data_IF_530355141047
#
_entry.id   IF_530355141047
#
_cell.length_a   1.000
_cell.length_b   1.000
_cell.length_c   1.000
_cell.angle_alpha   90.00
_cell.angle_beta   90.00
_cell.angle_gamma   90.00
#
_symmetry.space_group_name_H-M   'P 1'
#
loop_
_entity.id
_entity.type
_entity.pdbx_description
1 polymer ?
#
# COMPACT_ATOMS: atom_id res chain seq x y z
N UNK A 1 -5.76 -22.93 -5.03
CA UNK A 1 -6.01 -21.57 -4.61
C UNK A 1 -5.12 -20.67 -4.13
N UNK A 2 -5.09 -19.46 -4.09
CA UNK A 2 -3.68 -18.63 -3.56
C UNK A 2 -4.64 -17.84 -2.63
N UNK A 3 -3.92 -17.77 -1.34
CA UNK A 3 -3.79 -17.00 -0.47
C UNK A 3 -3.75 -15.57 -0.33
N UNK A 4 -4.86 -15.29 0.27
CA UNK A 4 -4.43 -13.38 0.43
C UNK A 4 -4.37 -13.09 1.88
N UNK A 5 -3.26 -12.39 2.26
CA UNK A 5 -3.60 -11.89 3.59
C UNK A 5 -3.79 -10.34 3.77
N UNK A 6 -4.68 -10.11 4.71
CA UNK A 6 -5.31 -9.04 4.46
C UNK A 6 -4.12 -8.22 5.52
N UNK A 7 -3.62 -6.46 5.24
CA UNK A 7 -2.53 -6.05 5.89
C UNK A 7 -3.52 -5.78 6.87
N UNK A 8 -2.96 -5.69 8.55
CA UNK A 8 -3.62 -4.82 9.22
C UNK A 8 -2.91 -3.60 9.59
N UNK A 9 -1.75 -3.44 9.04
CA UNK A 9 -0.60 -2.47 9.73
C UNK A 9 0.48 -1.91 8.63
N UNK A 10 1.28 -0.92 8.21
CA UNK A 10 2.01 -0.87 7.49
C UNK A 10 2.90 0.58 7.91
N UNK A 11 4.13 0.42 7.82
CA UNK A 11 5.08 1.35 8.27
C UNK A 11 6.03 1.41 7.32
N UNK A 12 6.64 2.78 7.40
CA UNK A 12 7.88 3.19 5.79
C UNK A 12 8.68 3.66 6.70
N UNK A 13 9.91 3.46 6.66
CA UNK A 13 10.88 4.07 7.19
C UNK A 13 12.30 4.51 6.41
N UNK A 14 12.72 5.54 5.87
CA UNK A 14 14.10 5.95 5.09
C UNK A 14 15.07 5.38 5.76
N UNK A 15 15.31 4.58 4.70
CA UNK A 15 16.94 4.12 4.90
C UNK A 15 17.98 4.61 4.43
N UNK A 16 17.78 5.39 3.32
CA UNK A 16 18.88 6.06 2.84
C UNK A 16 18.11 7.43 1.59
N UNK A 17 18.80 8.02 1.71
CA UNK A 17 18.41 9.32 0.48
C UNK A 17 19.21 9.35 -0.63
N UNK A 18 20.15 8.69 -0.80
CA UNK A 18 21.42 8.82 -1.70
C UNK A 18 21.58 7.36 -2.16
N UNK A 19 21.21 6.32 -2.49
CA UNK A 19 19.98 6.54 -3.23
C UNK A 19 18.59 6.88 -2.52
N UNK A 20 17.72 7.29 -3.17
CA UNK A 20 16.34 7.22 -2.13
C UNK A 20 16.01 5.72 -2.08
N UNK A 21 15.68 5.40 -0.48
CA UNK A 21 15.56 4.05 -0.60
C UNK A 21 14.69 4.22 1.62
N UNK A 22 13.89 2.76 1.41
CA UNK A 22 13.16 2.69 2.30
C UNK A 22 12.69 1.59 2.61
N UNK A 23 12.58 1.55 3.81
CA UNK A 23 12.22 -0.37 4.29
C UNK A 23 10.76 0.01 4.75
N UNK A 24 9.57 -0.97 4.08
CA UNK A 24 8.10 -1.26 4.31
C UNK A 24 7.98 -2.15 5.21
N UNK A 25 7.43 -2.13 6.01
CA UNK A 25 6.93 -3.14 7.33
C UNK A 25 5.51 -3.59 6.66
N UNK A 26 5.38 -4.70 6.68
CA UNK A 26 3.80 -5.09 6.86
C UNK A 26 3.03 -6.16 7.79
N UNK A 27 2.05 -5.79 8.30
CA UNK A 27 1.87 -6.58 9.03
C UNK A 27 0.67 -7.35 8.83
N UNK A 28 0.45 -8.71 8.80
CA UNK A 28 -0.58 -9.42 8.68
C UNK A 28 -1.12 -9.75 10.00
N UNK A 29 -1.89 -10.71 10.24
CA UNK A 29 -2.45 -11.69 10.88
C UNK A 29 -1.46 -12.78 11.64
N UNK A 30 -0.64 -13.09 10.81
CA UNK A 30 0.02 -14.00 10.86
C UNK A 30 1.36 -13.49 11.13
N UNK A 31 1.96 -12.49 10.59
CA UNK A 31 3.39 -12.43 10.26
C UNK A 31 3.71 -11.15 9.92
N UNK A 32 5.02 -10.37 10.19
CA UNK A 32 5.45 -9.36 9.61
C UNK A 32 6.79 -9.67 9.09
N UNK A 33 6.67 -8.88 8.25
CA UNK A 33 7.12 -8.68 6.75
C UNK A 33 8.08 -7.49 6.58
N UNK A 34 9.25 -7.45 5.80
CA UNK A 34 9.92 -6.10 5.54
C UNK A 34 10.18 -6.16 4.35
N UNK A 35 10.11 -5.03 3.14
CA UNK A 35 10.43 -5.18 2.14
C UNK A 35 11.51 -3.72 1.73
N UNK A 36 12.34 -4.13 1.06
CA UNK A 36 13.16 -2.72 0.81
C UNK A 36 12.65 -2.17 -0.51
N UNK A 37 12.35 -0.95 -0.28
CA UNK A 37 12.25 -0.11 -1.38
C UNK A 37 12.85 0.84 -1.88
N UNK A 38 12.91 0.69 -3.89
CA UNK A 38 13.67 1.83 -4.68
C UNK A 38 12.61 2.82 -4.34
N UNK A 39 13.08 4.21 -5.08
CA UNK A 39 12.46 5.49 -5.41
C UNK A 39 11.25 4.70 -6.58
N UNK A 40 12.19 4.43 -7.18
CA UNK A 40 11.12 3.91 -9.00
C UNK A 40 9.68 3.09 -8.31
N UNK A 41 10.30 2.21 -7.43
CA UNK A 41 9.30 0.64 -7.09
C UNK A 41 8.33 1.60 -6.40
N UNK A 42 8.62 2.54 -5.25
CA UNK A 42 7.80 3.35 -5.06
C UNK A 42 6.55 4.09 -5.27
N UNK A 43 7.14 4.94 -6.44
CA UNK A 43 6.30 6.09 -7.20
C UNK A 43 5.86 4.88 -7.86
N UNK A 44 5.89 3.76 -8.66
CA UNK A 44 4.70 2.63 -9.11
C UNK A 44 3.55 2.32 -8.35
N UNK A 45 4.30 2.25 -6.65
CA UNK A 45 3.15 1.77 -6.00
C UNK A 45 2.36 2.78 -5.39
N UNK A 46 2.50 4.16 -5.56
CA UNK A 46 1.93 5.35 -4.68
C UNK A 46 1.13 5.35 -5.97
N UNK A 47 1.43 5.10 -7.76
CA UNK A 47 0.80 5.96 -8.60
C UNK A 47 -0.81 4.61 -8.61
N UNK A 48 -0.30 3.50 -8.26
CA UNK A 48 -1.33 2.37 -8.30
C UNK A 48 -2.33 2.54 -7.28
N UNK A 49 -1.90 3.10 -5.74
CA UNK A 49 -2.56 3.21 -4.80
C UNK A 49 -3.34 4.48 -4.80
N UNK A 50 -2.66 5.18 -5.52
CA UNK A 50 -4.18 6.36 -5.37
C UNK A 50 -5.08 6.07 -6.70
N UNK A 51 -4.97 5.22 -7.75
CA UNK A 51 -5.68 4.98 -8.63
C UNK A 51 -6.81 4.08 -7.98
N UNK A 52 -6.07 3.10 -6.92
CA UNK A 52 -6.94 2.17 -6.43
C UNK A 52 -7.88 3.37 -5.54
N UNK A 53 -7.03 3.96 -4.42
CA UNK A 53 -8.49 4.85 -3.36
C UNK A 53 -8.95 6.16 -4.60
N UNK A 54 -9.22 6.19 -5.35
CA UNK A 54 -10.12 7.34 -5.95
C UNK A 54 -10.80 6.62 -7.12
N UNK A 55 -10.75 5.30 -7.06
CA UNK A 55 -11.78 4.45 -7.67
C UNK A 55 -13.27 5.04 -6.93
N UNK A 56 -14.32 5.03 -8.76
CA UNK A 56 -15.61 5.76 -8.22
C UNK A 56 -15.98 4.12 -7.64
N UNK A 57 -16.89 4.03 -6.43
CA UNK A 57 -17.27 2.74 -5.89
C UNK A 57 -18.93 2.53 -7.12
N UNK A 58 -18.44 1.81 -8.19
CA UNK A 58 -19.65 1.20 -9.23
C UNK A 58 -20.60 0.77 -8.61
N UNK A 59 -20.18 -0.03 -7.80
CA UNK A 59 -21.72 -0.59 -7.38
C UNK A 59 -21.83 -0.08 -6.24
N UNK A 60 -21.90 0.32 -6.45
CA UNK A 60 -22.00 0.87 -5.78
C UNK A 60 -22.15 1.44 -4.18
N UNK A 61 -21.89 1.16 -3.83
CA UNK A 61 -21.59 1.22 -3.20
C UNK A 61 -21.31 2.54 -2.23
N UNK A 62 -21.51 2.56 -2.36
CA UNK A 62 -21.34 3.40 -2.10
C UNK A 62 -21.06 4.43 -1.73
N UNK A 63 -21.24 4.53 -1.04
CA UNK A 63 -20.72 4.89 -0.78
C UNK A 63 -20.11 6.00 -0.49
N UNK A 64 -20.22 6.32 0.03
CA UNK A 64 -19.91 6.86 0.10
C UNK A 64 -19.48 7.43 0.22
N UNK A 65 -19.37 7.27 0.31
CA UNK A 65 -18.99 8.06 0.35
C UNK A 65 -18.53 8.58 0.88
N UNK A 66 -18.56 8.83 0.71
CA UNK A 66 -18.40 9.91 0.43
C UNK A 66 -18.61 9.84 0.03
N UNK A 67 -19.25 9.95 0.32
CA UNK A 67 -19.09 9.99 -0.53
C UNK A 67 -19.44 10.57 -0.51
N UNK A 68 -19.68 10.90 -0.60
CA UNK A 68 -20.00 10.97 -0.75
C UNK A 68 -20.29 11.28 -0.09
#
# INVERSE_FOLDING_TARGET
>A
MRDIHKIIDVSVMTRSTRPLCAIVEIETADSTMKFELTEEIGLRICTDLERFLTQEPHQGRTTVQLSP
#
